data_IF_002684161436
#
_entry.id   IF_002684161436
#
_cell.length_a   1.000
_cell.length_b   1.000
_cell.length_c   1.000
_cell.angle_alpha   90.00
_cell.angle_beta   90.00
_cell.angle_gamma   90.00
#
_symmetry.space_group_name_H-M   'P 1'
#
loop_
_entity.id
_entity.type
_entity.pdbx_description
1 polymer ?
#
# COMPACT_ATOMS: atom_id res chain seq x y z
N UNK A 1 -10.61 2.49 23.70
CA UNK A 1 -9.88 1.64 23.11
C UNK A 1 -10.49 0.97 21.85
N UNK A 2 -11.36 0.32 22.07
CA UNK A 2 -12.27 -0.27 20.55
C UNK A 2 -12.47 0.53 19.88
N UNK A 3 -12.76 1.65 19.69
CA UNK A 3 -12.93 2.94 18.90
C UNK A 3 -12.47 3.35 18.14
N UNK A 4 -10.90 2.81 18.23
CA UNK A 4 -9.84 3.47 17.00
C UNK A 4 -9.26 2.29 16.07
N UNK A 5 -9.70 0.92 16.85
CA UNK A 5 -9.07 -0.37 16.25
C UNK A 5 -8.57 -0.26 14.81
N UNK A 6 -9.95 -0.07 14.36
CA UNK A 6 -10.20 -0.22 12.49
C UNK A 6 -8.98 0.32 12.38
N UNK A 7 -8.56 1.77 12.72
CA UNK A 7 -7.49 2.43 12.01
C UNK A 7 -6.43 2.73 12.15
N UNK A 8 -5.95 1.65 13.36
CA UNK A 8 -5.10 1.39 13.16
C UNK A 8 -4.47 0.43 12.71
N UNK A 9 -5.31 -0.74 12.94
CA UNK A 9 -5.20 -2.25 11.99
C UNK A 9 -4.92 -1.82 10.51
N UNK A 10 -5.68 -0.70 9.90
CA UNK A 10 -6.00 0.03 8.35
C UNK A 10 -4.89 0.17 8.22
N UNK A 11 -4.26 1.24 9.01
CA UNK A 11 -2.84 1.96 8.73
C UNK A 11 -1.65 0.94 9.24
N UNK A 12 -1.72 -0.15 9.78
CA UNK A 12 -0.89 -1.30 10.41
C UNK A 12 -0.80 -1.66 8.46
N UNK A 13 -1.68 -3.02 8.03
CA UNK A 13 -1.99 -2.99 6.73
C UNK A 13 -1.20 -2.12 5.53
N UNK A 14 -1.23 -1.13 5.86
CA UNK A 14 -0.70 -0.14 4.36
C UNK A 14 0.40 -0.21 4.54
N UNK A 15 1.05 -0.09 6.05
CA UNK A 15 2.68 -0.34 6.07
C UNK A 15 3.24 -1.69 5.29
N UNK A 16 2.70 -2.67 5.93
CA UNK A 16 2.86 -4.09 5.28
C UNK A 16 2.79 -3.83 3.72
N UNK A 17 1.48 -3.50 3.00
CA UNK A 17 0.99 -3.71 1.56
C UNK A 17 1.97 -2.83 0.98
N UNK A 18 2.27 -1.48 0.89
CA UNK A 18 3.43 -1.00 0.78
C UNK A 18 4.82 -1.51 0.59
N UNK A 19 5.04 -1.90 1.77
CA UNK A 19 6.69 -2.40 1.83
C UNK A 19 7.08 -3.20 1.20
N UNK A 20 5.80 -4.41 1.15
CA UNK A 20 5.69 -5.60 0.84
C UNK A 20 5.17 -5.39 -0.71
N UNK A 21 4.92 -4.63 -1.03
CA UNK A 21 4.98 -4.07 -3.09
C UNK A 21 6.10 -3.52 -3.63
N UNK A 22 6.70 -2.84 -2.61
CA UNK A 22 8.34 -1.82 -3.40
C UNK A 22 9.12 -3.78 -2.68
N UNK A 23 9.09 -4.49 -2.38
CA UNK A 23 10.13 -5.62 -2.10
C UNK A 23 9.37 -7.04 -3.45
N UNK A 24 8.23 -6.64 -3.38
CA UNK A 24 7.80 -7.53 -5.31
C UNK A 24 8.51 -6.94 -5.91
N UNK A 25 8.11 -5.63 -6.04
CA UNK A 25 9.02 -4.94 -7.54
C UNK A 25 10.31 -5.27 -7.75
N UNK A 26 11.00 -5.11 -6.75
CA UNK A 26 12.26 -5.22 -6.63
C UNK A 26 12.96 -6.69 -6.97
N UNK A 27 12.38 -7.26 -6.50
CA UNK A 27 12.56 -8.96 -6.89
C UNK A 27 12.14 -9.12 -8.44
N UNK A 28 11.15 -9.06 -8.49
CA UNK A 28 10.87 -9.31 -10.08
C UNK A 28 11.64 -7.73 -11.14
N UNK A 29 12.31 -6.98 -10.55
CA UNK A 29 12.86 -6.36 -11.35
C UNK A 29 14.41 -6.82 -11.80
N UNK A 30 15.09 -6.98 -10.55
CA UNK A 30 16.03 -8.15 -10.71
C UNK A 30 16.25 -8.93 -11.47
N UNK A 31 14.91 -9.40 -11.46
CA UNK A 31 14.76 -10.75 -12.72
C UNK A 31 15.34 -10.00 -14.24
N UNK A 32 15.40 -8.58 -14.53
CA UNK A 32 15.38 -8.39 -15.81
C UNK A 32 16.89 -7.32 -15.64
N UNK A 33 17.00 -6.38 -14.54
CA UNK A 33 17.98 -5.41 -14.66
C UNK A 33 18.89 -5.36 -13.51
N UNK A 34 19.96 -4.95 -13.97
CA UNK A 34 21.41 -4.57 -12.87
C UNK A 34 20.67 -4.38 -11.30
N UNK A 35 21.57 -4.59 -10.31
CA UNK A 35 21.27 -4.06 -9.22
C UNK A 35 21.49 -2.35 -9.01
N UNK A 36 21.90 -1.79 -9.84
CA UNK A 36 21.92 -0.27 -10.09
C UNK A 36 20.95 0.50 -10.58
N UNK A 37 20.36 -0.30 -10.99
CA UNK A 37 19.10 0.29 -12.11
C UNK A 37 17.92 -0.35 -11.21
N UNK A 38 17.62 -1.58 -10.61
CA UNK A 38 16.59 -1.54 -10.07
C UNK A 38 16.31 -0.62 -9.02
N UNK A 39 17.39 0.22 -8.27
CA UNK A 39 17.43 1.03 -6.98
C UNK A 39 16.66 2.89 -8.12
N UNK A 40 16.70 2.67 -9.39
CA UNK A 40 16.03 3.87 -10.07
C UNK A 40 15.02 3.53 -10.06
N UNK A 41 14.84 2.69 -10.71
CA UNK A 41 13.26 1.87 -10.82
C UNK A 41 12.38 2.53 -10.03
N UNK A 42 12.75 1.70 -8.74
CA UNK A 42 12.46 1.49 -7.43
C UNK A 42 11.83 3.09 -7.15
N UNK A 43 13.12 4.42 -6.80
CA UNK A 43 12.77 5.36 -6.95
C UNK A 43 11.84 5.97 -7.56
N UNK A 44 11.58 5.43 -9.25
CA UNK A 44 10.31 6.17 -9.56
C UNK A 44 9.36 6.00 -9.45
N UNK A 45 9.36 4.23 -8.80
CA UNK A 45 7.50 3.75 -8.68
C UNK A 45 7.31 4.41 -6.84
N UNK A 46 8.43 4.99 -5.90
CA UNK A 46 8.04 5.52 -5.07
C UNK A 46 7.87 6.80 -4.57
N UNK A 47 8.64 7.55 -5.79
CA UNK A 47 7.60 8.93 -7.07
C UNK A 47 6.23 8.91 -7.27
N UNK A 48 6.33 7.56 -8.04
CA UNK A 48 4.45 7.23 -8.39
C UNK A 48 3.57 7.06 -7.23
N UNK A 49 4.12 7.02 -6.36
CA UNK A 49 3.39 6.63 -4.71
C UNK A 49 3.01 7.82 -4.05
N UNK A 50 3.78 9.04 -4.32
CA UNK A 50 4.09 10.56 -3.75
C UNK A 50 2.57 11.42 -4.52
N UNK A 51 2.72 10.98 -5.62
CA UNK A 51 1.48 11.55 -6.76
C UNK A 51 0.02 11.14 -6.29
N UNK A 52 -0.03 9.39 -6.21
CA UNK A 52 -0.90 9.02 -5.26
C UNK A 52 -1.73 9.47 -3.97
N UNK A 53 -0.77 9.50 -3.27
CA UNK A 53 -0.94 10.30 -1.73
C UNK A 53 -1.59 11.76 -2.01
N UNK A 54 -1.25 12.57 -3.26
CA UNK A 54 -1.79 13.96 -3.31
C UNK A 54 -2.93 13.80 -3.86
N UNK A 55 -3.41 12.78 -4.54
CA UNK A 55 -4.82 12.47 -4.87
C UNK A 55 -6.11 13.07 -3.68
N UNK A 56 -5.47 12.14 -3.05
CA UNK A 56 -7.22 11.72 -2.08
C UNK A 56 -7.46 13.70 -1.54
N UNK A 57 -6.21 13.86 -0.90
CA UNK A 57 -6.75 15.90 -0.30
C UNK A 57 -6.92 16.86 -1.72
N UNK A 58 -6.75 16.72 -2.74
CA UNK A 58 -7.17 17.46 -3.79
C UNK A 58 -8.21 17.46 -3.99
N UNK A 59 -8.85 15.89 -4.25
CA UNK A 59 -10.55 15.61 -4.05
C UNK A 59 -10.84 15.81 -2.58
N UNK A 60 -10.37 15.68 -1.48
CA UNK A 60 -11.14 16.72 -0.14
C UNK A 60 -11.77 18.16 -0.82
N UNK A 61 -10.80 18.16 -0.65
CA UNK A 61 -10.76 20.04 -1.42
C UNK A 61 -11.95 20.28 -1.86
N UNK A 62 -11.20 19.76 -3.53
CA UNK A 62 -11.75 20.24 -5.23
C UNK A 62 -13.51 19.33 -5.33
N UNK A 63 -13.29 18.25 -5.12
CA UNK A 63 -14.64 17.16 -5.61
C UNK A 63 -14.74 16.01 -4.23
N UNK A 64 -15.81 16.53 -3.35
CA UNK A 64 -15.69 15.25 -2.14
C UNK A 64 -16.42 14.54 -2.71
N UNK A 65 -17.54 14.35 -3.43
CA UNK A 65 -18.35 13.69 -4.26
C UNK A 65 -17.87 12.69 -4.98
N UNK A 66 -16.75 12.88 -5.30
CA UNK A 66 -16.01 11.25 -6.40
C UNK A 66 -15.10 10.45 -5.42
N UNK A 67 -14.85 11.15 -3.83
CA UNK A 67 -13.86 10.67 -3.32
C UNK A 67 -14.31 8.62 -3.20
N UNK A 68 -15.64 8.34 -3.07
CA UNK A 68 -15.53 7.13 -2.84
C UNK A 68 -15.71 6.46 -3.93
N UNK A 69 -16.46 6.55 -4.95
CA UNK A 69 -16.03 6.33 -6.19
C UNK A 69 -14.34 6.05 -6.89
N UNK A 70 -13.74 7.01 -6.42
CA UNK A 70 -12.00 6.88 -6.62
C UNK A 70 -11.21 5.99 -5.53
N UNK A 71 -12.01 5.32 -4.83
CA UNK A 71 -11.21 4.65 -3.89
C UNK A 71 -11.90 3.52 -3.78
N UNK A 72 -13.06 3.13 -4.59
CA UNK A 72 -13.30 1.84 -5.16
C UNK A 72 -12.54 1.48 -6.65
N UNK A 73 -12.27 2.56 -7.21
CA UNK A 73 -11.42 2.59 -8.90
C UNK A 73 -10.12 1.98 -8.03
N UNK A 74 -9.30 2.80 -7.05
CA UNK A 74 -8.04 2.61 -6.66
C UNK A 74 -7.82 1.13 -6.00
N UNK A 75 -8.63 0.70 -5.46
CA UNK A 75 -9.01 -0.61 -4.55
C UNK A 75 -9.01 -1.88 -5.80
N UNK A 76 -9.93 -1.57 -7.12
CA UNK A 76 -9.62 -2.30 -8.09
C UNK A 76 -8.03 -2.42 -8.69
N UNK A 77 -7.66 -1.06 -9.27
CA UNK A 77 -6.72 -1.10 -9.57
C UNK A 77 -5.24 -1.32 -8.68
N UNK A 78 -5.13 -1.71 -7.78
CA UNK A 78 -4.34 -1.88 -6.96
C UNK A 78 -4.08 -3.81 -6.86
N UNK A 79 -5.41 -4.43 -6.66
CA UNK A 79 -5.09 -5.48 -7.05
C UNK A 79 -5.06 -5.83 -8.29
N UNK A 80 -5.18 -5.59 -9.06
CA UNK A 80 -5.17 -5.80 -10.69
C UNK A 80 -3.60 -5.61 -10.65
N UNK A 81 -2.97 -4.35 -10.64
CA UNK A 81 -1.89 -3.95 -10.61
C UNK A 81 -0.80 -4.97 -9.86
N UNK A 82 -1.04 -5.40 -8.84
CA UNK A 82 0.05 -6.55 -7.82
C UNK A 82 -0.27 -7.88 -9.06
N UNK A 83 -1.34 -8.20 -9.36
CA UNK A 83 -1.38 -9.65 -10.20
C UNK A 83 -0.86 -9.60 -11.51
N UNK A 84 -0.86 -7.81 -11.96
CA UNK A 84 -0.03 -8.37 -12.78
C UNK A 84 1.77 -7.97 -12.97
N UNK A 85 1.90 -7.70 -11.48
CA UNK A 85 3.36 -7.74 -10.93
C UNK A 85 3.80 -9.18 -10.91
N UNK A 86 3.14 -9.97 -10.35
CA UNK A 86 3.39 -11.44 -10.13
C UNK A 86 3.47 -12.28 -11.55
N UNK A 87 2.52 -11.91 -12.47
CA UNK A 87 2.59 -12.35 -13.62
C UNK A 87 3.70 -12.32 -14.76
N UNK A 88 4.11 -10.71 -14.59
CA UNK A 88 4.84 -9.97 -15.55
C UNK A 88 6.00 -10.63 -16.45
N UNK A 89 5.99 -11.12 -17.38
CA UNK A 89 7.03 -11.65 -18.09
C UNK A 89 8.12 -10.69 -18.61
N UNK A 90 7.82 -9.63 -18.99
CA UNK A 90 8.63 -8.16 -19.56
C UNK A 90 8.52 -7.36 -18.44
N UNK A 91 10.02 -6.48 -18.39
CA UNK A 91 10.14 -5.59 -18.17
C UNK A 91 9.54 -3.89 -17.88
N UNK A 92 8.69 -4.10 -19.11
CA UNK A 92 7.90 -3.15 -19.36
C UNK A 92 6.51 -3.23 -18.16
N UNK A 93 6.06 -4.60 -18.53
CA UNK A 93 5.26 -4.41 -17.41
C UNK A 93 5.53 -5.15 -16.33
N UNK A 94 6.46 -4.77 -15.66
CA UNK A 94 6.94 -4.71 -14.13
C UNK A 94 6.89 -3.11 -13.73
N UNK A 95 7.42 -2.21 -15.13
CA UNK A 95 7.47 -0.80 -14.58
C UNK A 95 5.89 -0.47 -14.30
N UNK A 96 5.28 -0.65 -15.71
CA UNK A 96 3.70 -0.18 -15.32
C UNK A 96 3.14 -0.56 -14.32
N UNK A 97 3.45 -2.21 -13.91
CA UNK A 97 2.75 -2.45 -13.14
C UNK A 97 2.94 -1.79 -11.62
N UNK A 98 4.09 -1.73 -11.22
CA UNK A 98 4.97 -0.99 -10.49
C UNK A 98 4.26 0.50 -9.93
N UNK A 99 4.39 0.94 -11.10
CA UNK A 99 3.98 2.63 -11.18
C UNK A 99 2.41 2.23 -10.77
N UNK A 100 1.81 1.62 -10.77
CA UNK A 100 0.16 1.78 -10.87
C UNK A 100 -0.35 1.19 -9.34
N UNK A 101 0.74 0.21 -9.67
CA UNK A 101 0.18 -0.50 -7.61
C UNK A 101 0.72 0.46 -6.77
N UNK A 102 2.17 1.36 -7.09
CA UNK A 102 2.80 2.09 -5.84
C UNK A 102 1.79 3.52 -6.00
N UNK A 103 1.17 3.98 -6.50
CA UNK A 103 0.23 5.19 -6.99
C UNK A 103 -1.15 4.76 -6.14
N UNK A 104 -1.44 3.56 -6.42
CA UNK A 104 -2.77 3.13 -5.95
C UNK A 104 -2.62 2.96 -4.49
N UNK A 105 -1.43 2.52 -4.01
CA UNK A 105 -1.27 2.70 -2.76
C UNK A 105 -0.98 3.86 -1.88
N UNK A 106 0.02 4.85 -2.60
CA UNK A 106 -0.36 6.58 -2.46
C UNK A 106 -1.52 6.71 -1.84
N UNK A 107 -2.77 6.72 -2.88
CA UNK A 107 -3.95 7.33 -2.45
C UNK A 107 -4.48 6.05 -1.70
N UNK A 108 -4.22 4.64 -1.22
CA UNK A 108 -5.05 4.26 -0.02
C UNK A 108 -4.44 4.35 1.19
N UNK A 109 -2.68 4.70 1.25
CA UNK A 109 -2.15 5.24 2.31
C UNK A 109 -2.88 6.52 2.73
N UNK A 110 -2.62 7.94 1.96
CA UNK A 110 -3.26 8.97 2.50
C UNK A 110 -4.73 9.22 2.78
N UNK A 111 -5.38 7.66 2.25
CA UNK A 111 -6.56 7.48 3.12
C UNK A 111 -6.67 7.00 4.29
N UNK A 112 -5.60 6.02 4.97
CA UNK A 112 -5.62 5.37 5.74
C UNK A 112 -4.99 6.43 6.77
N UNK A 113 -4.34 7.41 6.48
CA UNK A 113 -3.46 8.46 7.33
C UNK A 113 -4.60 9.28 7.65
N UNK A 114 -5.51 10.06 6.86
CA UNK A 114 -6.23 10.93 7.22
C UNK A 114 -7.69 10.42 8.15
N UNK A 115 -8.28 8.65 7.91
CA UNK A 115 -8.69 8.05 8.54
C UNK A 115 -8.27 8.46 10.12
N UNK A 116 -6.94 7.73 10.09
CA UNK A 116 -5.81 7.70 11.59
C UNK A 116 -6.05 9.19 12.00
N UNK A 117 -5.45 10.01 11.54
CA UNK A 117 -5.47 11.45 12.17
C UNK A 117 -6.59 11.97 12.36
N UNK A 118 -7.40 11.63 11.96
CA UNK A 118 -9.29 12.22 12.19
C UNK A 118 -10.02 11.49 13.63
N UNK A 119 -9.36 10.43 13.76
CA UNK A 119 -9.83 9.39 14.51
C UNK A 119 -8.91 9.67 16.30
N UNK A 120 -7.90 10.07 15.84
CA UNK A 120 -6.98 10.82 16.99
C UNK A 120 -6.08 11.59 17.46
N UNK A 121 -6.69 12.68 16.22
CA UNK A 121 -6.29 13.97 16.57
C UNK A 121 -6.72 14.57 17.84
N UNK A 122 -7.25 14.32 18.31
CA UNK A 122 -7.76 14.87 19.82
C UNK A 122 -7.49 13.93 21.01
N UNK A 123 -6.89 12.79 20.66
CA UNK A 123 -6.14 12.01 21.80
C UNK A 123 -4.81 12.06 22.26
N UNK A 124 -4.17 11.88 23.23
CA UNK A 124 -2.84 11.40 23.93
C UNK A 124 -2.35 10.50 23.47
N UNK A 125 -3.39 9.80 23.09
CA UNK A 125 -2.54 8.16 22.13
C UNK A 125 -1.82 8.47 21.01
N UNK A 126 -2.07 9.55 19.86
CA UNK A 126 -2.05 9.45 18.47
C UNK A 126 -0.52 9.00 18.09
N UNK A 127 0.52 9.42 18.52
CA UNK A 127 1.82 8.72 17.87
C UNK A 127 2.13 7.57 18.79
N UNK A 128 1.37 6.86 19.89
CA UNK A 128 1.63 5.57 20.13
C UNK A 128 0.62 4.58 19.07
N UNK A 129 -0.42 5.37 18.89
CA UNK A 129 -1.18 4.70 17.80
C UNK A 129 -0.26 4.26 16.79
N UNK A 130 0.38 5.55 16.00
CA UNK A 130 0.84 5.42 14.90
C UNK A 130 2.10 5.08 14.81
N UNK A 131 2.97 4.91 16.00
CA UNK A 131 4.22 3.36 15.85
C UNK A 131 3.77 2.43 16.61
N UNK A 132 2.73 1.91 16.84
CA UNK A 132 1.64 0.63 16.86
C UNK A 132 1.52 0.13 15.51
N UNK A 133 0.74 1.08 14.84
CA UNK A 133 0.42 0.58 13.15
C UNK A 133 1.71 0.38 12.29
N UNK A 134 2.77 1.44 12.64
CA UNK A 134 3.71 1.18 11.99
C UNK A 134 4.68 -0.32 12.43
N UNK A 135 4.65 -0.73 13.52
CA UNK A 135 5.53 -1.49 14.29
C UNK A 135 4.68 -3.18 13.59
N UNK A 136 3.42 -3.06 14.17
CA UNK A 136 2.60 -3.89 13.10
C UNK A 136 2.74 -4.34 11.83
N UNK A 137 2.76 -3.35 10.88
CA UNK A 137 3.33 -3.46 9.74
C UNK A 137 4.47 -4.31 9.04
N UNK A 138 5.13 -4.22 10.06
CA UNK A 138 7.12 -4.43 9.71
C UNK A 138 6.66 -6.01 10.45
N UNK A 139 6.37 -5.99 11.75
CA UNK A 139 6.05 -7.40 12.15
C UNK A 139 5.45 -8.29 11.38
N UNK A 140 4.16 -7.81 10.39
CA UNK A 140 3.59 -8.50 9.17
C UNK A 140 4.73 -9.07 8.38
N UNK A 141 5.92 -7.75 8.09
CA UNK A 141 6.32 -7.82 6.62
C UNK A 141 7.30 -8.92 7.56
N UNK A 142 8.48 -8.65 8.25
CA UNK A 142 9.37 -9.94 9.46
C UNK A 142 8.23 -11.23 8.67
N UNK A 143 7.31 -11.04 9.81
CA UNK A 143 7.23 -12.84 9.47
C UNK A 143 6.40 -13.18 8.48
N UNK A 144 5.88 -12.11 7.22
CA UNK A 144 5.47 -12.99 6.18
C UNK A 144 7.43 -13.56 4.93
N UNK A 145 8.02 -12.64 5.35
CA UNK A 145 9.20 -13.00 5.12
C UNK A 145 9.74 -13.91 5.59
N UNK A 146 9.76 -14.71 6.72
CA UNK A 146 10.43 -15.33 8.14
C UNK A 146 9.66 -17.02 7.48
N UNK A 147 8.30 -16.87 7.48
CA UNK A 147 7.84 -18.16 7.33
C UNK A 147 6.90 -18.29 6.55
N UNK A 148 7.09 -17.74 5.47
CA UNK A 148 6.02 -18.08 4.35
C UNK A 148 7.09 -18.28 3.27
N UNK A 149 6.90 -19.50 2.90
CA UNK A 149 7.69 -20.02 1.92
C UNK A 149 8.04 -18.73 0.49
N UNK A 150 8.96 -18.74 -0.09
CA UNK A 150 9.43 -17.84 -1.34
C UNK A 150 8.35 -17.90 -2.22
N UNK A 151 7.25 -17.38 -3.25
CA UNK A 151 6.77 -17.04 -3.92
C UNK A 151 5.58 -16.84 -3.65
N UNK A 152 4.51 -18.30 -4.65
CA UNK A 152 3.05 -17.45 -4.59
C UNK A 152 2.19 -17.96 -3.12
N UNK A 153 3.04 -18.19 -1.91
CA UNK A 153 2.67 -18.12 -0.66
C UNK A 153 2.92 -16.66 0.09
N UNK A 154 3.92 -16.03 -0.64
CA UNK A 154 4.19 -14.50 0.10
C UNK A 154 3.51 -13.49 -0.83
N UNK A 155 3.24 -13.85 -1.96
CA UNK A 155 2.71 -13.04 -2.92
C UNK A 155 0.76 -12.98 -2.37
N UNK A 156 0.34 -14.19 -2.02
CA UNK A 156 -1.20 -14.78 -1.95
C UNK A 156 -1.06 -13.76 -0.65
N UNK A 157 -0.35 -13.66 0.41
CA UNK A 157 -0.47 -12.80 1.50
C UNK A 157 -0.74 -11.34 1.60
N UNK A 158 0.43 -10.49 0.69
CA UNK A 158 0.43 -9.19 -0.05
C UNK A 158 -0.93 -9.22 -0.51
N UNK A 159 -1.61 -9.70 -1.30
CA UNK A 159 -2.96 -9.94 -1.97
C UNK A 159 -3.79 -9.80 -0.83
N UNK A 160 -4.37 -10.63 -0.65
CA UNK A 160 -4.89 -11.03 0.68
C UNK A 160 -5.01 -9.75 1.65
N UNK A 161 -4.05 -8.83 2.01
CA UNK A 161 -3.66 -7.74 2.61
C UNK A 161 -4.24 -6.63 1.88
N UNK A 162 -3.61 -6.32 0.72
CA UNK A 162 -4.42 -5.84 -0.02
C UNK A 162 -5.70 -5.27 -0.22
N UNK A 163 -6.13 -6.22 -0.39
CA UNK A 163 -8.17 -6.64 -0.46
C UNK A 163 -8.32 -6.38 0.72
N UNK A 164 -8.30 -6.61 2.42
CA UNK A 164 -8.25 -6.33 3.48
C UNK A 164 -8.05 -5.06 3.53
N UNK A 165 -6.98 -4.28 3.44
CA UNK A 165 -7.10 -2.75 3.58
C UNK A 165 -8.20 -1.68 2.40
N UNK A 166 -8.45 -2.51 1.51
CA UNK A 166 -9.39 -1.99 0.52
C UNK A 166 -10.61 -1.89 1.17
N UNK A 167 -10.59 -3.04 1.64
CA UNK A 167 -12.24 -3.31 2.55
C UNK A 167 -12.53 -2.49 3.84
N UNK A 168 -10.99 -2.35 4.65
CA UNK A 168 -11.07 -1.60 6.43
C UNK A 168 -11.47 0.07 5.46
N UNK A 169 -10.97 0.01 4.32
CA UNK A 169 -11.06 1.86 3.58
C UNK A 169 -12.44 2.29 2.96
N UNK A 170 -13.11 1.01 2.90
CA UNK A 170 -14.47 1.34 2.35
C UNK A 170 -15.20 1.42 3.63
N UNK A 171 -15.44 0.63 4.18
CA UNK A 171 -15.75 0.58 6.08
C UNK A 171 -15.96 1.48 6.86
N UNK A 172 -15.30 2.62 6.31
CA UNK A 172 -14.86 3.66 7.36
C UNK A 172 -15.35 4.74 7.53
#
# INVERSE_FOLDING_TARGET
MRRGIREIICLALFFFTFLACEYLFDVRMAEFVSPNEVVIYESLVIGASVIGFFVRPILYYRRPHVIDATSDVTGVLLVAALLLLIMAVQVEVVIAGGLVACCALGYCGSTAHANFARRFARTPCLARAAALSYAMGVLVQVLNHMVMPVGIPQQAVLVVCAIAQVALLHGA
#
